data_IF_035761388943
#
_entry.id   IF_035761388943
#
_cell.length_a   1.000
_cell.length_b   1.000
_cell.length_c   1.000
_cell.angle_alpha   90.00
_cell.angle_beta   90.00
_cell.angle_gamma   90.00
#
_symmetry.space_group_name_H-M   'P 1'
#
loop_
_entity.id
_entity.type
_entity.pdbx_description
1 polymer ?
#
# COMPACT_ATOMS: atom_id res chain seq x y z
N UNK A 1 10.59 11.28 -21.21
CA UNK A 1 11.17 10.55 -20.55
C UNK A 1 11.75 9.40 -20.98
N UNK A 2 12.74 9.36 -20.38
CA UNK A 2 13.60 7.66 -21.24
C UNK A 2 13.15 6.61 -20.28
N UNK A 3 12.80 5.52 -20.35
CA UNK A 3 12.14 4.14 -19.69
C UNK A 3 13.95 3.23 -19.27
N UNK A 4 14.02 3.41 -18.15
CA UNK A 4 15.57 2.57 -17.61
C UNK A 4 14.97 1.63 -17.52
N UNK A 5 15.60 0.38 -18.19
CA UNK A 5 15.29 -1.31 -18.12
C UNK A 5 15.96 -1.87 -16.67
N UNK A 6 15.07 -2.50 -15.96
CA UNK A 6 15.54 -3.01 -14.51
C UNK A 6 16.92 -4.31 -15.17
N UNK A 7 17.58 -4.49 -14.82
CA UNK A 7 18.68 -5.36 -15.00
C UNK A 7 17.96 -6.73 -14.38
N UNK A 8 18.18 -7.56 -15.25
CA UNK A 8 18.14 -9.15 -15.27
C UNK A 8 19.52 -9.45 -13.90
N UNK A 9 18.49 -10.04 -13.57
CA UNK A 9 18.86 -10.79 -12.11
C UNK A 9 20.07 -12.43 -12.48
N UNK A 10 21.45 -11.97 -12.50
CA UNK A 10 22.34 -13.33 -12.68
C UNK A 10 22.49 -14.08 -11.64
N UNK A 11 22.01 -15.53 -11.80
CA UNK A 11 22.50 -16.53 -10.79
C UNK A 11 23.25 -16.19 -9.93
N UNK A 12 23.87 -16.14 -8.86
CA UNK A 12 24.91 -16.10 -8.20
C UNK A 12 24.84 -17.54 -7.57
N UNK A 13 25.66 -18.55 -8.42
CA UNK A 13 25.64 -19.91 -7.74
C UNK A 13 27.05 -20.06 -6.74
N UNK A 14 26.80 -21.16 -5.88
CA UNK A 14 28.11 -21.39 -4.89
C UNK A 14 28.33 -20.56 -3.56
N UNK A 15 27.64 -20.82 -2.82
CA UNK A 15 27.57 -20.72 -1.26
C UNK A 15 27.19 -21.23 -0.34
N UNK A 16 27.52 -21.97 0.60
CA UNK A 16 26.80 -22.72 1.99
C UNK A 16 25.98 -22.16 2.56
N UNK A 17 24.68 -21.84 2.80
CA UNK A 17 23.76 -21.10 3.45
C UNK A 17 23.09 -21.95 4.25
N UNK A 18 23.97 -21.87 5.50
CA UNK A 18 23.11 -22.78 6.76
C UNK A 18 22.26 -21.52 7.59
N UNK A 19 22.01 -20.33 6.56
CA UNK A 19 20.98 -19.15 6.80
C UNK A 19 19.55 -19.60 6.19
N UNK A 20 18.36 -19.48 7.33
CA UNK A 20 16.66 -19.50 6.41
C UNK A 20 16.90 -18.19 5.44
N UNK A 21 16.36 -19.18 3.87
CA UNK A 21 16.57 -17.92 2.85
C UNK A 21 15.88 -16.61 3.01
N UNK A 22 14.64 -16.76 3.82
CA UNK A 22 14.08 -14.91 4.65
C UNK A 22 14.92 -14.17 4.58
N UNK A 23 16.16 -14.53 5.10
CA UNK A 23 17.16 -13.18 6.00
C UNK A 23 18.04 -12.74 5.15
N UNK A 24 18.09 -13.11 3.97
CA UNK A 24 18.89 -12.44 2.58
C UNK A 24 18.50 -10.81 3.10
N UNK A 25 17.05 -10.55 2.23
CA UNK A 25 17.03 -9.04 2.72
C UNK A 25 16.75 -8.72 4.15
N UNK A 26 17.07 -8.72 5.47
CA UNK A 26 16.63 -8.73 6.78
C UNK A 26 14.93 -8.55 6.73
N UNK A 27 14.24 -8.94 6.11
CA UNK A 27 12.43 -8.97 5.82
C UNK A 27 12.28 -8.61 7.25
N UNK A 28 12.62 -9.28 8.41
CA UNK A 28 12.09 -9.34 9.81
C UNK A 28 12.27 -8.17 10.48
N UNK A 29 13.48 -7.36 9.95
CA UNK A 29 13.58 -6.10 10.71
C UNK A 29 13.03 -5.05 10.11
N UNK A 30 12.62 -4.98 8.82
CA UNK A 30 11.84 -4.05 8.00
C UNK A 30 9.91 -4.17 8.49
N UNK A 31 10.08 -5.31 7.96
CA UNK A 31 8.69 -5.81 9.25
C UNK A 31 8.32 -4.93 10.28
N UNK A 32 9.10 -5.34 11.58
CA UNK A 32 9.23 -4.74 12.33
C UNK A 32 9.12 -2.90 12.65
N UNK A 33 9.83 -2.68 11.52
CA UNK A 33 10.17 -0.57 11.52
C UNK A 33 8.82 -0.42 11.37
N UNK A 34 8.17 -1.22 10.35
CA UNK A 34 6.80 -0.87 9.54
C UNK A 34 5.67 -0.74 10.45
N UNK A 35 5.76 -2.08 11.49
CA UNK A 35 5.00 -1.94 12.30
C UNK A 35 5.27 -0.45 13.27
N UNK A 36 6.07 -0.93 13.70
CA UNK A 36 6.56 0.20 15.11
C UNK A 36 6.07 1.79 14.17
N UNK A 37 6.35 2.05 12.94
CA UNK A 37 5.62 3.00 12.09
C UNK A 37 4.24 3.11 12.22
N UNK A 38 3.33 2.05 11.70
CA UNK A 38 2.23 2.06 12.18
C UNK A 38 1.41 2.49 13.53
N UNK A 39 1.95 1.52 14.73
CA UNK A 39 1.77 2.09 15.93
C UNK A 39 1.72 3.17 16.07
N UNK A 40 2.97 4.11 15.92
CA UNK A 40 3.33 5.02 15.80
C UNK A 40 1.89 6.19 15.80
N UNK A 41 1.49 5.45 14.23
CA UNK A 41 0.01 7.00 13.47
C UNK A 41 -0.70 7.01 14.25
N UNK A 42 -1.17 5.45 15.02
CA UNK A 42 -2.74 5.10 15.67
C UNK A 42 -2.14 6.01 17.04
N UNK A 43 -1.08 6.14 17.75
CA UNK A 43 -0.30 6.90 19.19
C UNK A 43 -1.29 8.12 19.10
N UNK A 44 -0.80 8.62 17.80
CA UNK A 44 -0.55 9.97 17.35
C UNK A 44 -2.03 10.79 17.25
N UNK A 45 -2.97 9.66 16.80
CA UNK A 45 -4.89 9.93 15.93
C UNK A 45 -5.07 9.93 17.74
N UNK A 46 -4.85 9.06 18.61
CA UNK A 46 -5.67 9.03 20.37
C UNK A 46 -5.83 9.65 20.76
N UNK A 47 -4.61 10.81 20.42
CA UNK A 47 -4.96 12.42 21.44
C UNK A 47 -6.19 13.52 21.04
N UNK A 48 -6.91 13.04 20.41
CA UNK A 48 -7.48 14.26 19.68
C UNK A 48 -9.14 13.41 19.23
N UNK A 49 -10.41 13.50 19.78
CA UNK A 49 -11.46 13.19 19.93
C UNK A 49 -12.10 13.89 19.06
N UNK A 50 -12.19 13.81 17.57
CA UNK A 50 -12.68 14.11 16.57
C UNK A 50 -12.97 13.43 15.53
N UNK A 51 -13.76 12.77 15.21
CA UNK A 51 -14.36 11.93 14.12
C UNK A 51 -13.53 12.46 13.02
N UNK A 52 -12.18 11.18 12.70
CA UNK A 52 -11.19 11.53 11.80
C UNK A 52 -11.84 11.60 10.39
N UNK A 53 -11.88 11.86 8.71
CA UNK A 53 -11.87 12.24 8.12
C UNK A 53 -11.37 10.67 7.29
N UNK A 54 -10.42 9.63 7.97
CA UNK A 54 -10.07 9.03 7.61
C UNK A 54 -11.31 7.62 7.86
N UNK A 55 -11.74 7.64 9.16
CA UNK A 55 -12.53 7.15 9.83
C UNK A 55 -13.67 7.34 9.02
N UNK A 56 -14.63 8.11 8.33
CA UNK A 56 -15.81 8.58 7.22
C UNK A 56 -15.53 8.19 6.24
N UNK A 57 -13.80 7.59 5.77
CA UNK A 57 -13.77 7.20 4.68
C UNK A 57 -13.78 5.75 4.25
N UNK A 58 -12.97 5.04 5.03
CA UNK A 58 -13.16 3.53 5.55
C UNK A 58 -14.47 3.60 5.97
N UNK A 59 -15.62 3.93 6.24
CA UNK A 59 -16.40 3.24 6.87
C UNK A 59 -17.46 3.03 5.78
N UNK A 60 -16.93 2.98 3.95
CA UNK A 60 -17.03 2.09 3.40
C UNK A 60 -15.91 1.88 2.57
N UNK A 61 -16.04 0.47 2.63
CA UNK A 61 -14.53 -0.56 2.25
C UNK A 61 -13.98 0.37 0.24
N UNK A 62 -15.31 0.48 -0.60
CA UNK A 62 -14.45 1.21 -1.59
C UNK A 62 -14.03 2.10 -2.03
N UNK A 63 -14.51 3.09 -0.50
CA UNK A 63 -13.75 4.61 -0.98
C UNK A 63 -12.19 4.39 -0.13
N UNK A 64 -12.39 3.33 0.97
CA UNK A 64 -11.29 3.03 1.41
C UNK A 64 -10.00 3.03 0.86
N UNK A 65 -10.67 1.88 -0.49
CA UNK A 65 -9.51 1.14 -0.98
C UNK A 65 -8.84 2.42 -2.18
N UNK A 66 -9.92 2.68 -2.59
CA UNK A 66 -9.62 4.22 -3.71
C UNK A 66 -8.32 5.32 -2.63
N UNK A 67 -8.83 5.54 -1.53
CA UNK A 67 -8.60 6.39 -0.77
C UNK A 67 -6.65 5.77 -0.69
N UNK A 68 -6.68 4.70 -0.34
CA UNK A 68 -5.58 3.73 -0.08
C UNK A 68 -4.47 4.13 -1.03
N UNK A 69 -4.95 3.29 -2.02
CA UNK A 69 -4.11 3.26 -3.43
C UNK A 69 -4.07 4.79 -4.19
N UNK A 70 -4.76 5.51 -3.69
CA UNK A 70 -3.98 7.37 -4.34
C UNK A 70 -3.06 7.62 -3.72
N UNK A 71 -3.28 7.06 -2.03
CA UNK A 71 -2.19 7.44 -1.37
C UNK A 71 -0.84 7.18 -1.52
N UNK A 72 -0.71 5.34 -1.77
CA UNK A 72 0.08 5.00 -2.42
C UNK A 72 1.04 5.67 -3.41
N UNK A 73 0.11 5.72 -4.95
CA UNK A 73 0.63 6.52 -6.08
C UNK A 73 1.32 7.45 -5.60
N UNK A 74 0.70 8.36 -4.88
CA UNK A 74 1.09 9.47 -4.33
C UNK A 74 2.81 9.41 -3.90
N UNK A 75 2.89 8.67 -2.55
CA UNK A 75 4.01 8.47 -2.35
C UNK A 75 4.95 7.77 -2.74
N UNK A 76 4.84 6.87 -3.82
CA UNK A 76 5.82 6.31 -4.98
C UNK A 76 6.20 7.27 -5.97
N UNK A 77 5.28 8.31 -6.27
CA UNK A 77 5.74 9.49 -7.36
C UNK A 77 6.63 10.42 -6.43
N UNK A 78 6.17 10.77 -4.82
CA UNK A 78 7.17 11.29 -4.31
C UNK A 78 8.68 11.07 -3.73
N UNK A 79 8.59 9.41 -3.98
CA UNK A 79 9.71 8.83 -3.88
C UNK A 79 11.15 8.87 -4.95
N UNK A 80 11.87 10.08 -4.70
CA UNK A 80 12.86 10.82 -5.11
C UNK A 80 12.59 11.80 -5.91
N UNK A 81 11.82 12.68 -5.34
CA UNK A 81 11.79 14.36 -5.92
C UNK A 81 11.85 14.88 -4.47
N UNK A 82 11.47 14.49 -3.36
CA UNK A 82 11.39 15.42 -1.89
C UNK A 82 12.81 14.79 -0.85
N UNK A 83 13.46 15.81 -1.33
CA UNK A 83 14.76 15.82 -0.45
C UNK A 83 15.55 14.35 -0.41
N UNK A 84 15.27 13.64 -1.78
CA UNK A 84 16.02 12.34 -2.13
C UNK A 84 14.80 11.06 -1.37
N UNK A 85 15.65 9.99 -1.61
CA UNK A 85 14.93 8.95 -1.49
C UNK A 85 14.67 8.54 0.41
N UNK A 86 13.20 9.03 0.42
CA UNK A 86 13.12 9.23 1.93
C UNK A 86 11.98 8.14 2.32
N UNK A 87 13.18 6.86 3.55
CA UNK A 87 12.26 6.13 3.70
C UNK A 87 10.78 6.16 4.91
N UNK A 88 10.96 7.31 4.61
CA UNK A 88 9.30 7.73 5.28
C UNK A 88 8.26 7.63 4.43
N UNK A 89 8.92 7.63 2.94
CA UNK A 89 7.57 7.28 1.79
C UNK A 89 7.37 5.98 1.84
N UNK A 90 8.58 5.32 1.86
CA UNK A 90 7.87 3.75 1.71
C UNK A 90 6.95 2.87 3.01
N UNK A 91 7.12 3.79 4.19
CA UNK A 91 6.77 3.43 5.30
C UNK A 91 4.99 3.74 5.22
N UNK A 92 4.87 4.67 4.65
CA UNK A 92 3.91 5.31 4.52
C UNK A 92 2.84 4.63 3.61
N UNK A 93 3.65 3.96 1.89
CA UNK A 93 3.37 2.89 1.00
C UNK A 93 2.59 1.59 1.91
N UNK A 94 3.75 1.09 2.23
CA UNK A 94 3.28 -0.03 3.09
C UNK A 94 2.48 -0.02 3.86
N UNK A 95 1.36 1.27 4.92
CA UNK A 95 0.73 1.44 5.82
C UNK A 95 -0.42 1.68 4.73
N UNK A 96 -0.76 2.04 3.89
CA UNK A 96 -1.23 2.16 3.14
C UNK A 96 -1.66 1.08 2.24
N UNK A 97 -1.01 0.44 1.88
CA UNK A 97 -0.83 -0.89 1.58
C UNK A 97 -1.87 -1.86 2.31
N UNK A 98 -1.04 -1.85 3.94
CA UNK A 98 -1.91 -2.91 4.99
C UNK A 98 -3.51 -2.31 4.60
N UNK A 99 -3.82 -1.15 4.49
CA UNK A 99 -5.45 -0.57 4.84
C UNK A 99 -6.16 -0.59 2.85
N UNK A 100 -5.13 -0.94 2.20
CA UNK A 100 -5.60 -1.48 0.97
C UNK A 100 -5.98 -2.90 1.09
N UNK A 101 -5.22 -3.78 1.44
CA UNK A 101 -5.69 -5.31 1.83
C UNK A 101 -6.88 -5.30 2.65
N UNK A 102 -7.07 -4.50 3.77
CA UNK A 102 -8.39 -4.57 4.61
C UNK A 102 -9.46 -4.36 3.74
N UNK A 103 -9.55 -3.39 3.04
CA UNK A 103 -10.61 -3.01 2.10
C UNK A 103 -10.93 -3.93 1.26
N UNK A 104 -10.10 -4.27 0.15
CA UNK A 104 -10.21 -5.06 -0.60
C UNK A 104 -10.93 -6.62 -0.13
N UNK A 105 -10.35 -6.89 1.11
CA UNK A 105 -11.40 -8.20 1.63
C UNK A 105 -12.51 -7.84 2.00
N UNK A 106 -13.10 -6.73 1.85
CA UNK A 106 -14.25 -6.09 2.86
C UNK A 106 -14.96 -5.78 1.45
N UNK A 107 -14.63 -5.60 0.24
CA UNK A 107 -14.86 -5.03 -1.18
C UNK A 107 -15.91 -6.27 -1.36
N UNK A 108 -17.34 -6.26 -1.55
CA UNK A 108 -18.02 -7.07 -2.46
C UNK A 108 -18.01 -6.72 -4.07
N UNK A 109 -17.39 -7.78 -4.76
CA UNK A 109 -17.57 -7.74 -5.94
C UNK A 109 -18.54 -7.98 -7.00
N UNK A 110 -19.30 -8.58 -6.26
CA UNK A 110 -20.57 -8.37 -6.63
C UNK A 110 -21.67 -7.30 -7.38
N UNK A 111 -21.45 -6.48 -6.67
CA UNK A 111 -22.34 -4.69 -6.89
C UNK A 111 -20.88 -4.06 -7.59
N UNK A 112 -19.86 -3.93 -7.39
CA UNK A 112 -19.00 -3.48 -8.68
C UNK A 112 -19.53 -4.04 -10.10
N UNK A 113 -19.58 -5.00 -10.07
CA UNK A 113 -20.09 -5.86 -11.64
C UNK A 113 -21.35 -5.19 -12.02
N UNK A 114 -22.22 -5.51 -11.02
CA UNK A 114 -23.79 -5.17 -11.26
C UNK A 114 -23.86 -3.69 -11.69
N UNK A 115 -23.11 -2.28 -10.76
CA UNK A 115 -23.06 -1.37 -11.64
C UNK A 115 -22.67 -0.61 -13.02
N UNK A 116 -21.48 -1.97 -13.23
CA UNK A 116 -20.79 -1.69 -14.76
C UNK A 116 -21.49 -1.91 -15.41
N UNK A 117 -22.10 -3.47 -15.57
CA UNK A 117 -23.17 -4.13 -16.17
C UNK A 117 -24.79 -3.15 -16.61
N UNK A 118 -24.96 -2.23 -15.68
CA UNK A 118 -26.06 -1.36 -15.49
C UNK A 118 -25.47 -0.20 -16.27
N UNK A 119 -24.13 0.14 -16.62
CA UNK A 119 -24.10 1.70 -17.26
C UNK A 119 -23.55 1.15 -18.21
N UNK A 120 -23.20 -0.04 -18.96
CA UNK A 120 -22.81 -0.57 -20.12
C UNK A 120 -24.10 -1.24 -20.63
N UNK A 121 -25.42 -1.52 -20.05
CA UNK A 121 -26.30 -1.54 -20.57
C UNK A 121 -27.24 -0.42 -20.82
N UNK A 122 -27.06 0.36 -20.11
CA UNK A 122 -28.16 2.22 -20.44
C UNK A 122 -27.07 2.86 -21.50
N UNK A 123 -25.77 2.59 -21.85
CA UNK A 123 -25.78 2.98 -23.38
C UNK A 123 -25.80 2.17 -24.59
N UNK A 124 -26.73 1.22 -25.02
CA UNK A 124 -26.83 0.07 -25.52
C UNK A 124 -28.31 0.43 -25.80
N UNK A 125 -29.56 1.66 -25.47
CA UNK A 125 -30.29 1.46 -25.65
C UNK A 125 -30.77 2.58 -26.33
#
# INVERSE_FOLDING_TARGET
>A
MPFIPYRHFEKISGGNLSKDKSDLFNESTYLSEIRKYIDKTYSQHHAFKKLQTSELIYSKPERGLHFSISNIIKYADRFGDKKGMNRSDLYKICHYAVHALYCSDHVDVSEVNCNLCKYICSLHV
#
